data_IF_437437804077
#
_entry.id   IF_437437804077
#
_cell.length_a   1.000
_cell.length_b   1.000
_cell.length_c   1.000
_cell.angle_alpha   90.00
_cell.angle_beta   90.00
_cell.angle_gamma   90.00
#
_symmetry.space_group_name_H-M   'P 1'
#
loop_
_entity.id
_entity.type
_entity.pdbx_description
1 polymer ?
#
# COMPACT_ATOMS: atom_id res chain seq x y z
N UNK A 1 -27.74 -36.38 -1.25
CA UNK A 1 -26.89 -35.10 -2.01
C UNK A 1 -26.22 -34.91 -1.99
N UNK A 2 -26.14 -34.40 -3.20
CA UNK A 2 -24.66 -34.28 -3.93
C UNK A 2 -23.97 -32.54 -3.90
N UNK A 3 -23.35 -32.20 -3.40
CA UNK A 3 -22.82 -30.87 -3.21
C UNK A 3 -21.82 -30.66 -4.89
N UNK A 4 -22.24 -29.56 -5.53
CA UNK A 4 -21.95 -29.50 -6.66
C UNK A 4 -21.11 -27.79 -6.26
N UNK A 5 -19.92 -28.44 -6.36
CA UNK A 5 -18.59 -27.23 -6.80
C UNK A 5 -18.26 -26.89 -8.19
N UNK A 6 -18.87 -25.34 -8.47
CA UNK A 6 -18.68 -24.53 -9.28
C UNK A 6 -17.38 -24.54 -9.54
N UNK A 7 -16.29 -24.53 -10.59
CA UNK A 7 -15.35 -24.14 -10.91
C UNK A 7 -15.44 -23.30 -12.14
N UNK A 8 -15.13 -21.69 -11.75
CA UNK A 8 -15.25 -21.12 -12.99
C UNK A 8 -14.06 -21.01 -13.47
N UNK A 9 -14.03 -21.44 -15.46
CA UNK A 9 -12.90 -21.59 -16.18
C UNK A 9 -13.39 -20.27 -16.75
N UNK A 10 -12.97 -19.19 -17.01
CA UNK A 10 -12.53 -18.29 -17.88
C UNK A 10 -12.02 -18.17 -19.42
N UNK A 11 -13.00 -18.72 -20.21
CA UNK A 11 -12.62 -18.77 -21.73
C UNK A 11 -12.88 -17.61 -21.87
N UNK A 12 -11.51 -16.43 -22.11
CA UNK A 12 -11.57 -15.52 -23.11
C UNK A 12 -12.05 -15.31 -24.09
N UNK A 13 -13.15 -15.35 -24.69
CA UNK A 13 -13.53 -14.71 -26.05
C UNK A 13 -12.86 -13.65 -26.30
N UNK A 14 -11.93 -13.70 -27.15
CA UNK A 14 -10.93 -12.86 -27.94
C UNK A 14 -11.84 -12.13 -28.93
N UNK A 15 -12.48 -11.38 -29.08
CA UNK A 15 -13.04 -10.62 -30.21
C UNK A 15 -12.69 -9.43 -30.60
N UNK A 16 -11.80 -10.20 -31.76
CA UNK A 16 -10.89 -9.22 -32.53
C UNK A 16 -11.70 -8.15 -33.23
N UNK A 17 -11.52 -6.84 -32.88
CA UNK A 17 -11.90 -5.59 -33.65
C UNK A 17 -11.34 -5.57 -34.52
N UNK A 18 -11.70 -5.98 -35.91
CA UNK A 18 -10.51 -5.48 -37.18
C UNK A 18 -10.70 -4.10 -37.38
N UNK A 19 -10.23 -3.53 -36.50
CA UNK A 19 -10.48 -1.77 -37.46
C UNK A 19 -9.04 -1.64 -38.54
N UNK A 20 -9.97 -1.91 -39.87
CA UNK A 20 -9.37 -1.51 -41.27
C UNK A 20 -8.65 -0.23 -41.19
N UNK A 21 -7.57 0.46 -40.90
CA UNK A 21 -7.18 1.85 -41.43
C UNK A 21 -7.37 1.62 -42.55
N UNK A 22 -8.03 2.23 -43.49
CA UNK A 22 -7.71 2.64 -44.67
C UNK A 22 -7.45 3.55 -44.86
N UNK A 23 -5.69 3.15 -45.41
CA UNK A 23 -4.72 4.01 -45.45
C UNK A 23 -5.16 4.67 -47.63
N UNK A 24 -6.20 5.30 -47.02
CA UNK A 24 -6.78 5.63 -48.24
C UNK A 24 -5.53 6.78 -49.46
N UNK A 25 -4.73 6.04 -49.94
CA UNK A 25 -3.62 6.43 -51.11
C UNK A 25 -4.82 6.52 -52.46
N UNK A 26 -5.86 7.93 -52.05
CA UNK A 26 -5.94 8.69 -53.29
C UNK A 26 -4.87 8.52 -54.19
N UNK A 27 -4.68 8.20 -55.20
CA UNK A 27 -3.77 8.05 -56.57
C UNK A 27 -5.00 7.86 -57.56
N UNK A 28 -5.66 9.30 -57.75
CA UNK A 28 -6.28 9.45 -59.13
C UNK A 28 -5.69 8.17 -60.27
N UNK A 29 -6.09 7.40 -61.06
CA UNK A 29 -5.69 7.33 -62.59
C UNK A 29 -7.12 6.42 -63.34
N UNK A 30 -7.65 7.29 -64.26
CA UNK A 30 -8.57 6.55 -64.85
C UNK A 30 -8.79 5.64 -65.85
N UNK A 31 -10.29 5.13 -66.39
CA UNK A 31 -10.02 4.23 -67.23
C UNK A 31 -11.47 3.22 -67.12
N UNK A 32 -12.29 3.65 -67.14
CA UNK A 32 -13.07 3.38 -67.33
C UNK A 32 -14.30 1.56 -67.98
N UNK A 33 -15.12 1.16 -67.87
CA UNK A 33 -15.92 0.11 -68.38
C UNK A 33 -15.00 -1.39 -68.28
N UNK A 34 -15.97 -2.40 -67.21
CA UNK A 34 -16.51 -3.08 -67.73
C UNK A 34 -17.68 -3.86 -66.48
N UNK A 35 -19.62 -3.70 -66.74
CA UNK A 35 -19.54 -4.41 -65.90
C UNK A 35 -19.38 -6.15 -66.23
N UNK A 36 -19.27 -6.95 -65.48
CA UNK A 36 -19.96 -8.26 -65.26
C UNK A 36 -20.13 -8.89 -64.31
N UNK A 37 -21.31 -9.89 -64.08
CA UNK A 37 -21.90 -10.32 -63.21
C UNK A 37 -21.07 -11.65 -62.36
N UNK A 38 -21.44 -11.81 -60.90
CA UNK A 38 -20.87 -12.47 -60.11
C UNK A 38 -20.89 -13.71 -60.43
N UNK A 39 -20.18 -14.75 -59.76
CA UNK A 39 -20.46 -16.22 -59.95
C UNK A 39 -19.48 -16.72 -60.91
N UNK A 40 -18.22 -17.52 -61.27
CA UNK A 40 -17.72 -18.80 -61.64
C UNK A 40 -16.07 -19.21 -61.69
N UNK A 41 -16.36 -20.01 -60.24
CA UNK A 41 -15.27 -21.01 -60.24
C UNK A 41 -14.25 -20.44 -59.66
N UNK A 42 -13.84 -20.68 -58.24
CA UNK A 42 -13.15 -21.27 -57.67
C UNK A 42 -12.46 -22.33 -57.85
N UNK A 43 -10.83 -22.14 -58.22
CA UNK A 43 -10.33 -23.66 -58.51
C UNK A 43 -10.11 -24.56 -59.72
N UNK A 44 -9.45 -24.08 -60.39
CA UNK A 44 -8.34 -25.00 -61.40
C UNK A 44 -7.17 -24.47 -62.31
N UNK A 45 -6.07 -25.04 -61.99
CA UNK A 45 -5.01 -25.01 -62.70
C UNK A 45 -3.88 -24.30 -61.68
N UNK A 46 -3.33 -24.80 -60.79
CA UNK A 46 -1.79 -24.52 -60.66
C UNK A 46 -1.23 -24.59 -61.78
N UNK A 47 0.09 -23.93 -61.94
CA UNK A 47 1.21 -23.90 -62.92
C UNK A 47 1.26 -23.17 -64.19
N UNK A 48 1.96 -21.81 -64.22
CA UNK A 48 3.39 -21.36 -64.63
C UNK A 48 3.58 -20.30 -64.01
N UNK A 49 4.84 -20.28 -63.85
CA UNK A 49 6.16 -19.66 -63.34
C UNK A 49 6.30 -18.36 -62.40
N UNK A 50 7.55 -18.48 -61.10
CA UNK A 50 8.17 -17.79 -60.54
C UNK A 50 8.86 -16.55 -61.55
N UNK A 51 8.98 -15.20 -61.19
CA UNK A 51 10.07 -14.75 -60.43
C UNK A 51 10.10 -13.79 -59.38
N UNK A 52 10.80 -13.69 -58.37
CA UNK A 52 10.94 -12.75 -57.76
C UNK A 52 10.08 -11.69 -57.27
N UNK A 53 9.09 -11.77 -56.21
CA UNK A 53 9.10 -10.89 -55.26
C UNK A 53 8.98 -12.05 -53.51
N UNK A 54 10.37 -11.50 -53.31
CA UNK A 54 11.07 -12.18 -51.74
C UNK A 54 10.18 -10.89 -51.16
N UNK A 55 8.76 -10.72 -50.35
CA UNK A 55 8.05 -10.23 -49.65
C UNK A 55 9.38 -10.88 -48.31
N UNK A 56 10.29 -9.73 -48.07
CA UNK A 56 11.15 -10.02 -47.27
C UNK A 56 9.82 -9.29 -46.19
N UNK A 57 9.23 -10.02 -45.04
CA UNK A 57 8.09 -9.36 -44.01
C UNK A 57 9.56 -9.41 -43.22
N UNK A 58 10.23 -8.04 -43.40
CA UNK A 58 11.23 -7.68 -42.11
C UNK A 58 10.06 -7.63 -40.82
N UNK A 59 9.98 -8.19 -40.65
CA UNK A 59 9.77 -8.67 -38.88
C UNK A 59 10.63 -7.45 -38.14
N UNK A 60 10.56 -6.22 -38.11
CA UNK A 60 11.82 -5.61 -37.04
C UNK A 60 11.40 -6.06 -36.38
N UNK A 61 12.00 -6.79 -35.41
CA UNK A 61 12.36 -7.68 -34.41
C UNK A 61 12.90 -5.99 -33.29
N UNK A 62 11.51 -5.60 -33.02
CA UNK A 62 11.94 -4.56 -31.80
C UNK A 62 11.64 -5.45 -30.69
N UNK A 63 12.88 -5.67 -29.90
CA UNK A 63 13.48 -6.12 -28.98
C UNK A 63 12.99 -5.13 -27.76
N UNK A 64 11.81 -5.22 -27.61
CA UNK A 64 10.70 -4.63 -26.16
C UNK A 64 12.01 -5.67 -24.87
N UNK A 65 12.83 -4.77 -24.57
CA UNK A 65 13.33 -5.27 -23.52
C UNK A 65 12.54 -4.80 -22.28
N UNK A 66 12.73 -5.94 -21.17
CA UNK A 66 11.31 -6.48 -19.99
C UNK A 66 11.60 -5.00 -19.12
N UNK A 67 10.55 -4.34 -18.32
CA UNK A 67 10.82 -3.48 -17.92
C UNK A 67 11.53 -3.27 -16.16
N UNK A 68 12.05 -2.83 -16.21
CA UNK A 68 13.04 -3.03 -15.17
C UNK A 68 12.71 -1.68 -13.73
N UNK A 69 11.87 -2.17 -13.03
CA UNK A 69 11.46 -1.43 -11.63
C UNK A 69 12.73 -1.06 -11.11
N UNK A 70 12.29 0.00 -10.69
CA UNK A 70 13.22 0.64 -9.48
C UNK A 70 12.52 1.40 -8.48
N UNK A 71 12.99 0.82 -7.44
CA UNK A 71 12.70 1.98 -5.91
C UNK A 71 13.70 2.26 -5.15
N UNK A 72 13.48 4.08 -4.88
CA UNK A 72 14.07 5.14 -4.47
C UNK A 72 13.14 5.54 -3.15
N UNK A 73 13.75 6.21 -2.02
CA UNK A 73 13.33 7.42 -1.00
C UNK A 73 13.14 8.33 -1.96
N UNK A 74 12.35 8.92 -1.53
CA UNK A 74 12.30 10.21 -1.39
C UNK A 74 13.36 11.40 -1.00
N UNK A 75 14.12 12.04 -1.61
CA UNK A 75 15.52 12.92 -1.27
C UNK A 75 16.87 12.23 -1.84
N UNK A 76 16.50 11.37 -2.10
CA UNK A 76 17.69 10.15 -2.88
C UNK A 76 18.03 11.13 -4.24
N UNK A 77 18.91 10.03 -4.90
CA UNK A 77 19.01 9.77 -6.16
C UNK A 77 19.17 8.44 -6.49
N UNK A 78 18.47 8.42 -7.76
CA UNK A 78 18.54 6.81 -8.94
C UNK A 78 19.22 7.55 -10.03
N UNK A 79 20.15 6.55 -10.52
CA UNK A 79 20.81 6.26 -11.70
C UNK A 79 20.46 5.19 -12.66
N UNK A 80 19.71 5.64 -14.11
CA UNK A 80 18.98 4.70 -14.62
C UNK A 80 20.22 4.53 -16.05
N UNK A 81 20.63 3.33 -15.96
CA UNK A 81 22.05 3.16 -16.46
C UNK A 81 21.45 2.55 -17.82
N UNK A 82 22.07 3.28 -19.33
CA UNK A 82 21.91 2.27 -20.22
C UNK A 82 22.68 1.53 -20.22
N UNK A 83 23.35 0.45 -19.40
CA UNK A 83 24.55 -0.34 -20.31
C UNK A 83 25.41 -0.53 -21.31
N UNK A 84 25.82 0.78 -21.81
CA UNK A 84 26.01 0.72 -23.41
C UNK A 84 27.17 2.04 -22.89
N UNK A 85 28.09 1.86 -24.26
CA UNK A 85 29.12 3.36 -23.97
C UNK A 85 28.87 3.87 -25.71
N UNK A 86 28.50 5.30 -25.22
CA UNK A 86 28.19 6.12 -26.39
C UNK A 86 29.79 6.32 -27.34
N UNK A 87 28.91 5.80 -29.11
CA UNK A 87 30.08 6.03 -30.19
C UNK A 87 29.90 6.99 -30.97
N UNK A 88 30.58 7.08 -31.93
CA UNK A 88 30.89 8.54 -32.78
C UNK A 88 29.38 8.78 -33.26
N UNK A 89 28.44 8.34 -33.69
CA UNK A 89 27.10 8.02 -34.57
C UNK A 89 25.83 7.98 -33.75
N UNK A 90 25.92 7.97 -32.44
CA UNK A 90 25.38 7.32 -31.66
C UNK A 90 24.25 8.45 -30.71
N UNK A 91 23.02 8.11 -30.86
CA UNK A 91 22.19 9.24 -30.38
C UNK A 91 21.23 8.31 -29.24
N UNK A 92 21.26 8.81 -28.02
CA UNK A 92 20.01 8.68 -26.52
C UNK A 92 19.34 9.22 -26.44
N UNK A 93 17.93 8.75 -26.23
CA UNK A 93 17.13 9.76 -25.89
C UNK A 93 16.17 9.37 -24.86
N UNK A 94 15.95 10.31 -23.87
CA UNK A 94 14.91 9.90 -22.88
C UNK A 94 13.56 10.89 -22.66
N UNK A 95 12.44 9.82 -22.63
CA UNK A 95 11.41 9.97 -22.79
C UNK A 95 10.90 9.68 -20.94
N UNK A 96 10.13 10.76 -20.75
CA UNK A 96 9.24 10.14 -19.53
C UNK A 96 7.41 10.91 -19.50
N UNK A 97 6.70 9.84 -18.96
CA UNK A 97 5.47 9.37 -18.57
C UNK A 97 4.50 8.98 -20.18
N UNK A 98 3.31 8.96 -20.20
CA UNK A 98 2.46 8.56 -21.30
C UNK A 98 2.31 9.77 -22.76
N UNK A 99 3.04 10.58 -22.62
CA UNK A 99 3.28 10.92 -23.63
C UNK A 99 4.61 11.67 -24.15
N UNK A 100 5.50 10.90 -24.05
CA UNK A 100 6.72 10.38 -24.28
C UNK A 100 7.84 11.60 -24.02
N UNK A 101 6.97 12.65 -22.92
CA UNK A 101 8.03 13.60 -22.84
C UNK A 101 9.44 13.72 -22.92
N UNK A 102 10.51 14.59 -24.24
CA UNK A 102 11.79 14.48 -23.79
C UNK A 102 11.91 15.27 -22.75
N UNK A 103 13.02 14.32 -22.36
CA UNK A 103 13.62 15.12 -20.89
C UNK A 103 15.22 15.07 -20.63
N UNK A 104 15.97 14.31 -21.89
CA UNK A 104 17.36 14.32 -22.59
C UNK A 104 17.75 13.88 -23.58
N UNK A 105 18.45 14.32 -24.03
CA UNK A 105 19.53 14.01 -25.35
C UNK A 105 20.63 13.70 -25.38
N UNK A 106 21.06 12.59 -25.91
CA UNK A 106 22.81 13.28 -26.15
C UNK A 106 22.55 12.68 -27.79
N UNK A 107 23.16 13.39 -28.73
CA UNK A 107 23.78 13.15 -30.24
C UNK A 107 25.41 13.32 -30.25
N UNK A 108 25.39 12.51 -30.78
CA UNK A 108 27.06 12.21 -30.70
C UNK A 108 27.01 12.15 -32.78
N UNK A 109 27.43 13.28 -33.47
CA UNK A 109 27.92 13.04 -34.63
C UNK A 109 28.70 13.77 -35.06
N UNK A 110 30.00 13.09 -35.54
CA UNK A 110 31.47 13.14 -36.22
C UNK A 110 32.06 14.20 -34.49
N UNK A 111 32.15 15.47 -34.87
CA UNK A 111 33.24 16.31 -34.02
C UNK A 111 31.73 17.33 -33.26
N UNK A 112 30.32 17.20 -33.07
CA UNK A 112 29.76 17.81 -32.79
C UNK A 112 29.00 16.76 -31.19
N UNK A 113 29.28 17.14 -30.04
CA UNK A 113 28.72 16.45 -28.75
C UNK A 113 27.24 17.55 -28.44
N UNK A 114 26.18 16.73 -29.03
CA UNK A 114 25.18 18.05 -28.79
C UNK A 114 24.60 17.11 -26.91
N UNK A 115 24.24 17.64 -26.17
CA UNK A 115 23.74 17.69 -25.08
C UNK A 115 22.53 18.24 -24.24
N UNK A 116 20.88 17.76 -24.56
CA UNK A 116 19.99 18.10 -24.65
C UNK A 116 19.48 18.07 -22.87
N UNK A 117 19.56 18.69 -21.45
CA UNK A 117 18.64 18.08 -20.69
C UNK A 117 17.39 19.04 -20.47
N UNK A 118 16.41 18.62 -20.17
CA UNK A 118 15.08 19.32 -19.82
C UNK A 118 15.12 20.26 -18.58
N UNK A 119 15.00 21.64 -18.56
CA UNK A 119 15.40 22.46 -17.10
C UNK A 119 14.12 22.61 -16.74
N UNK A 120 12.81 22.12 -17.47
CA UNK A 120 11.83 22.68 -17.54
C UNK A 120 10.70 21.93 -16.58
N UNK A 121 9.59 22.46 -15.64
CA UNK A 121 8.91 22.29 -14.86
C UNK A 121 9.20 21.38 -13.88
N UNK A 122 8.62 20.12 -13.65
CA UNK A 122 8.97 18.89 -12.87
C UNK A 122 10.44 18.93 -12.71
N UNK A 123 11.14 18.66 -13.57
CA UNK A 123 12.50 18.30 -13.51
C UNK A 123 13.64 18.99 -13.45
N UNK A 124 13.59 20.59 -12.80
CA UNK A 124 14.07 21.52 -13.24
C UNK A 124 15.37 21.50 -11.97
N UNK A 125 16.42 21.90 -12.39
CA UNK A 125 18.06 21.55 -11.99
C UNK A 125 18.21 20.02 -11.33
N UNK A 126 17.73 18.91 -11.91
CA UNK A 126 17.38 17.61 -10.95
C UNK A 126 18.18 17.01 -11.94
N UNK A 127 17.79 16.76 -13.28
CA UNK A 127 18.45 15.97 -14.10
C UNK A 127 20.19 15.87 -14.73
N UNK A 128 20.56 15.37 -14.43
CA UNK A 128 21.90 14.93 -14.62
C UNK A 128 22.40 13.63 -15.64
N UNK A 129 22.90 14.13 -16.92
CA UNK A 129 23.26 13.32 -18.02
C UNK A 129 24.61 13.03 -17.64
N UNK A 130 24.69 11.67 -17.85
CA UNK A 130 26.49 10.78 -17.90
C UNK A 130 26.62 11.20 -19.75
N UNK A 131 27.92 12.03 -19.89
CA UNK A 131 27.70 11.94 -21.53
C UNK A 131 29.07 11.05 -22.24
N UNK A 132 29.37 10.07 -21.60
CA UNK A 132 30.05 8.81 -22.12
C UNK A 132 28.70 7.52 -21.69
N UNK A 133 28.48 7.89 -20.75
CA UNK A 133 27.49 6.35 -21.76
C UNK A 133 25.85 6.71 -21.77
N UNK A 134 25.39 7.89 -21.49
CA UNK A 134 23.94 8.72 -21.63
C UNK A 134 23.24 8.09 -20.36
N UNK A 135 23.64 7.78 -19.12
CA UNK A 135 22.96 7.00 -18.22
C UNK A 135 22.58 8.64 -17.57
N UNK A 136 20.90 8.14 -17.68
CA UNK A 136 20.22 9.28 -16.25
C UNK A 136 20.10 9.18 -14.52
N UNK A 137 20.65 10.30 -14.02
CA UNK A 137 20.72 10.72 -13.03
C UNK A 137 19.84 11.11 -12.64
N UNK A 138 18.41 11.19 -11.66
CA UNK A 138 17.71 12.28 -11.01
C UNK A 138 17.87 12.34 -9.60
N UNK A 139 18.10 13.51 -9.22
CA UNK A 139 18.76 14.19 -7.99
C UNK A 139 17.58 14.59 -7.30
N UNK A 140 17.41 14.25 -6.20
CA UNK A 140 16.62 14.93 -4.87
C UNK A 140 15.46 14.22 -5.63
N UNK A 141 15.07 12.67 -5.77
CA UNK A 141 13.64 12.65 -6.35
C UNK A 141 12.86 12.76 -5.10
N UNK A 142 11.19 12.96 -6.00
CA UNK A 142 9.99 13.63 -5.34
C UNK A 142 8.75 12.22 -5.50
N UNK A 143 7.81 12.36 -5.24
CA UNK A 143 6.61 11.58 -5.48
C UNK A 143 6.28 11.93 -7.26
N UNK A 144 6.26 13.54 -6.94
CA UNK A 144 6.04 13.51 -8.83
C UNK A 144 6.55 12.64 -9.88
N UNK A 145 7.89 12.83 -9.49
CA UNK A 145 8.92 12.24 -10.34
C UNK A 145 8.52 10.39 -10.58
N UNK A 146 7.56 9.71 -9.99
CA UNK A 146 7.11 8.59 -10.08
C UNK A 146 6.61 8.42 -11.65
N UNK A 147 7.20 7.61 -12.21
CA UNK A 147 6.53 6.98 -13.69
C UNK A 147 7.82 6.42 -14.36
N UNK A 148 6.84 6.02 -15.88
CA UNK A 148 7.50 5.47 -16.77
C UNK A 148 8.50 6.04 -17.39
N UNK A 149 10.19 5.63 -17.59
CA UNK A 149 10.84 6.33 -18.10
C UNK A 149 11.39 5.41 -19.38
N UNK A 150 11.22 6.03 -20.78
CA UNK A 150 11.63 5.45 -21.75
C UNK A 150 13.54 5.75 -21.99
N UNK A 151 13.98 4.35 -22.44
CA UNK A 151 15.63 5.07 -22.93
C UNK A 151 15.06 4.14 -24.61
N UNK A 152 15.38 5.17 -25.58
CA UNK A 152 16.02 5.02 -26.83
C UNK A 152 17.67 5.17 -27.52
N UNK A 153 18.13 3.98 -27.73
CA UNK A 153 19.62 3.97 -27.96
C UNK A 153 19.38 3.83 -29.56
N UNK A 154 20.31 4.90 -30.63
CA UNK A 154 20.12 4.74 -31.71
C UNK A 154 21.85 4.49 -32.01
N UNK A 155 21.77 3.26 -32.26
CA UNK A 155 23.52 2.90 -32.58
C UNK A 155 23.55 2.07 -33.95
N UNK A 156 23.55 2.10 -35.37
CA UNK A 156 22.97 1.29 -36.09
C UNK A 156 21.55 0.25 -36.17
N UNK A 157 21.68 -0.65 -34.47
CA UNK A 157 20.10 -0.89 -34.10
C UNK A 157 19.75 0.03 -33.50
N UNK A 158 18.38 0.23 -33.27
CA UNK A 158 17.51 0.93 -32.67
C UNK A 158 17.18 -0.30 -31.36
N UNK A 159 17.51 -0.27 -29.84
CA UNK A 159 17.67 -0.58 -29.01
C UNK A 159 16.28 0.66 -27.44
N UNK A 160 15.21 -0.49 -27.42
CA UNK A 160 14.24 0.36 -26.12
C UNK A 160 14.37 -0.27 -25.23
N UNK A 161 14.52 0.57 -24.08
CA UNK A 161 14.35 -0.14 -22.76
C UNK A 161 13.58 1.17 -21.89
N UNK A 162 12.53 0.13 -20.65
CA UNK A 162 11.91 0.79 -20.49
C UNK A 162 12.31 0.78 -18.65
N UNK A 163 12.12 1.53 -18.11
CA UNK A 163 12.13 1.84 -16.26
C UNK A 163 10.80 2.37 -15.57
N UNK A 164 10.59 1.30 -14.39
CA UNK A 164 9.51 2.01 -14.07
C UNK A 164 9.90 2.33 -12.56
N UNK A 165 9.72 3.88 -12.26
CA UNK A 165 10.28 4.48 -11.26
C UNK A 165 9.40 4.44 -10.51
N UNK A 166 9.54 4.07 -9.04
CA UNK A 166 8.65 4.25 -8.01
C UNK A 166 9.13 5.01 -6.76
N UNK A 167 8.71 6.36 -6.02
CA UNK A 167 9.13 6.73 -5.23
C UNK A 167 8.84 6.89 -3.78
N UNK A 168 9.09 6.24 -3.04
CA UNK A 168 8.55 6.06 -1.18
C UNK A 168 9.29 7.49 -0.39
N UNK A 169 7.67 8.39 0.40
CA UNK A 169 8.56 8.96 1.63
C UNK A 169 9.42 7.79 2.18
N UNK A 170 9.81 8.84 3.35
CA UNK A 170 10.47 8.63 4.53
C UNK A 170 9.89 7.85 5.35
N UNK A 171 10.12 6.85 5.90
CA UNK A 171 8.84 6.03 7.18
C UNK A 171 9.00 7.03 8.25
N UNK A 172 7.93 7.42 8.82
CA UNK A 172 7.73 7.51 10.42
C UNK A 172 7.99 6.85 11.45
N UNK A 173 8.28 6.68 12.49
CA UNK A 173 8.26 5.86 13.97
C UNK A 173 6.95 5.68 14.24
N UNK A 174 6.38 4.40 14.18
CA UNK A 174 5.31 3.98 14.95
C UNK A 174 5.30 4.28 16.20
N UNK A 175 4.19 5.11 16.84
CA UNK A 175 3.53 4.91 18.30
C UNK A 175 2.77 4.31 18.52
N UNK A 176 3.08 3.47 19.85
CA UNK A 176 2.13 2.14 20.78
C UNK A 176 1.45 3.42 21.44
N UNK A 177 0.56 3.14 21.73
CA UNK A 177 -0.59 4.12 22.89
C UNK A 177 -1.80 2.75 23.44
N UNK A 178 -2.15 2.68 24.54
CA UNK A 178 -2.74 1.92 25.28
C UNK A 178 -4.48 3.02 25.15
N UNK A 179 -5.30 2.25 25.20
CA UNK A 179 -6.74 3.04 25.41
C UNK A 179 -7.13 2.22 26.50
N UNK A 180 -7.14 3.03 27.52
CA UNK A 180 -7.14 2.87 29.14
C UNK A 180 -8.50 2.26 29.14
N UNK A 181 -9.72 2.72 28.37
CA UNK A 181 -11.27 2.59 28.76
C UNK A 181 -11.71 1.32 28.35
N UNK A 182 -11.10 0.24 27.86
CA UNK A 182 -11.40 -1.04 27.19
C UNK A 182 -11.24 -2.17 27.72
N UNK A 183 -10.97 -1.83 29.06
CA UNK A 183 -10.21 -3.31 29.88
C UNK A 183 -11.54 -3.99 30.39
N UNK A 184 -11.27 -5.51 29.45
CA UNK A 184 -12.83 -6.46 30.35
C UNK A 184 -11.83 -7.24 30.97
N UNK A 185 -12.21 -7.02 32.59
CA UNK A 185 -12.25 -8.28 32.96
C UNK A 185 -13.26 -9.49 33.39
N UNK A 186 -13.24 -10.41 32.73
CA UNK A 186 -13.57 -11.57 33.38
C UNK A 186 -13.26 -12.24 34.48
N UNK A 187 -14.65 -12.12 35.84
CA UNK A 187 -14.28 -11.84 37.17
C UNK A 187 -13.69 -13.67 37.56
N UNK A 188 -13.23 -14.51 36.48
CA UNK A 188 -12.69 -15.76 36.49
C UNK A 188 -11.22 -16.15 35.84
N UNK A 189 -10.55 -15.22 35.57
CA UNK A 189 -9.75 -15.37 35.05
C UNK A 189 -8.63 -14.82 35.65
N UNK A 190 -7.24 -14.91 35.55
CA UNK A 190 -5.86 -14.03 36.82
C UNK A 190 -4.75 -13.79 35.76
N UNK A 191 -5.55 -13.12 34.47
CA UNK A 191 -5.09 -12.83 33.30
C UNK A 191 -5.70 -11.09 32.80
N UNK A 192 -4.76 -9.98 33.17
CA UNK A 192 -5.17 -8.46 32.33
C UNK A 192 -5.43 -8.91 30.73
N UNK A 193 -6.12 -8.42 30.06
CA UNK A 193 -6.19 -8.08 28.50
C UNK A 193 -6.31 -6.64 28.00
N UNK A 194 -5.26 -6.13 27.71
CA UNK A 194 -5.24 -4.98 27.49
C UNK A 194 -5.24 -4.28 26.09
N UNK A 195 -6.05 -3.46 25.32
CA UNK A 195 -5.91 -3.12 24.21
C UNK A 195 -4.98 -2.08 23.67
N UNK A 196 -3.68 -2.46 22.71
CA UNK A 196 -3.47 -1.58 22.18
C UNK A 196 -2.86 -1.53 20.92
N UNK A 197 -3.03 -0.28 20.87
CA UNK A 197 -2.69 0.96 19.54
C UNK A 197 -1.67 1.27 18.91
N UNK A 198 -1.11 0.78 17.54
CA UNK A 198 -0.09 1.43 16.97
C UNK A 198 -0.13 1.84 15.79
N UNK A 199 0.01 3.24 16.03
CA UNK A 199 -0.44 4.72 15.16
C UNK A 199 0.77 5.13 14.39
N UNK A 200 0.81 5.48 13.20
CA UNK A 200 1.63 6.17 12.25
C UNK A 200 0.73 7.26 11.52
N UNK A 201 0.97 8.40 11.44
CA UNK A 201 0.50 9.69 11.01
C UNK A 201 1.17 9.78 9.52
N UNK A 202 0.50 10.69 8.57
CA UNK A 202 1.27 10.89 7.07
C UNK A 202 1.73 10.06 6.24
N UNK A 203 0.79 8.59 6.10
CA UNK A 203 1.83 7.87 5.34
C UNK A 203 1.10 7.18 4.17
N UNK A 204 1.92 6.64 3.17
CA UNK A 204 1.66 6.73 1.94
C UNK A 204 2.13 5.02 1.35
N UNK A 205 1.80 4.16 0.73
CA UNK A 205 1.99 2.80 0.25
C UNK A 205 3.00 2.13 1.02
N UNK A 206 2.49 2.03 2.31
CA UNK A 206 3.25 1.49 3.30
C UNK A 206 2.09 0.56 4.52
N UNK A 207 3.02 -0.69 4.88
CA UNK A 207 2.19 -1.75 5.74
C UNK A 207 2.46 -1.70 6.77
N UNK A 208 1.53 -1.72 8.38
CA UNK A 208 1.66 -1.40 9.48
C UNK A 208 1.16 -3.19 9.81
N UNK A 209 2.17 -3.53 10.40
CA UNK A 209 2.16 -4.69 11.42
C UNK A 209 2.58 -5.30 12.83
N UNK A 210 1.89 -6.00 13.25
CA UNK A 210 1.86 -6.77 14.71
C UNK A 210 3.13 -7.69 14.95
N UNK A 211 3.87 -8.09 15.03
CA UNK A 211 4.90 -9.18 15.54
C UNK A 211 4.39 -9.54 17.02
N UNK A 212 4.83 -10.43 17.26
CA UNK A 212 5.12 -11.52 18.85
C UNK A 212 6.21 -12.03 18.59
N UNK A 213 7.14 -11.53 19.20
CA UNK A 213 9.00 -12.52 18.44
C UNK A 213 9.01 -12.32 17.06
N UNK A 214 9.15 -13.46 16.33
CA UNK A 214 9.11 -13.55 14.73
C UNK A 214 7.83 -13.69 14.29
N UNK A 215 6.53 -13.97 14.83
CA UNK A 215 5.19 -14.62 14.36
C UNK A 215 4.51 -12.96 13.98
N UNK A 216 4.02 -13.01 12.84
CA UNK A 216 3.16 -12.11 12.46
C UNK A 216 1.50 -12.32 13.07
N UNK A 217 1.29 -11.42 13.47
CA UNK A 217 -0.42 -11.44 14.20
C UNK A 217 -1.40 -10.75 13.54
N UNK A 218 -0.57 -9.15 12.64
CA UNK A 218 -2.31 -8.15 12.45
C UNK A 218 -1.12 -7.71 11.06
N UNK A 219 -2.05 -7.03 10.04
CA UNK A 219 -1.08 -6.11 9.44
C UNK A 219 -2.37 -5.89 8.37
N UNK A 220 -2.21 -4.30 8.28
CA UNK A 220 -2.60 -3.51 7.49
C UNK A 220 -1.82 -2.83 6.58
N UNK A 221 -2.30 -2.84 5.17
CA UNK A 221 -1.56 -2.01 3.75
C UNK A 221 -2.32 -0.66 3.36
N UNK A 222 -2.11 0.22 3.12
CA UNK A 222 -2.59 1.07 2.55
C UNK A 222 -2.13 1.38 1.45
N UNK A 223 -2.08 1.78 -0.06
CA UNK A 223 -1.59 2.55 -1.30
C UNK A 223 -1.02 4.18 -1.07
N UNK A 224 -2.63 3.92 -0.92
CA UNK A 224 -2.90 5.82 -0.70
C UNK A 224 -2.70 6.46 0.27
N UNK A 225 -2.61 8.01 0.11
CA UNK A 225 -1.94 8.68 1.35
C UNK A 225 -3.06 9.07 2.57
N UNK A 226 -2.65 8.16 3.46
CA UNK A 226 -3.38 8.54 4.68
C UNK A 226 -2.87 9.27 5.77
N UNK A 227 -3.67 9.50 6.30
CA UNK A 227 -3.43 11.20 7.07
C UNK A 227 -3.04 10.27 8.53
N UNK A 228 -3.72 9.18 9.33
CA UNK A 228 -3.56 8.57 9.89
C UNK A 228 -4.05 7.10 9.94
N UNK A 229 -3.03 5.64 9.58
CA UNK A 229 -3.29 4.68 10.11
C UNK A 229 -2.93 3.68 11.36
N UNK A 230 -4.21 3.22 11.56
CA UNK A 230 -3.60 2.90 13.31
C UNK A 230 -4.13 1.67 12.97
N UNK A 231 -3.81 0.19 13.97
CA UNK A 231 -4.18 -0.93 14.09
C UNK A 231 -4.25 -1.19 15.53
N UNK A 232 -5.46 -2.22 15.91
CA UNK A 232 -5.63 -2.48 17.27
C UNK A 232 -5.15 -3.75 17.47
N UNK A 233 -4.53 -4.09 18.74
CA UNK A 233 -4.27 -5.29 19.23
C UNK A 233 -4.66 -5.63 21.09
N UNK A 234 -5.32 -6.53 21.18
CA UNK A 234 -5.70 -6.94 22.13
C UNK A 234 -4.75 -7.81 22.79
N UNK A 235 -4.20 -7.77 23.52
CA UNK A 235 -2.45 -8.46 24.25
C UNK A 235 -2.96 -9.05 25.81
N UNK A 236 -2.79 -9.71 25.95
CA UNK A 236 -2.85 -10.81 27.41
C UNK A 236 -1.38 -10.77 27.85
N UNK A 237 -1.36 -10.21 29.10
CA UNK A 237 -0.47 -10.30 29.95
C UNK A 237 0.52 -11.40 30.77
N UNK A 238 1.70 -11.46 29.84
CA UNK A 238 2.94 -13.10 29.67
C UNK A 238 4.04 -12.15 30.32
N UNK A 239 4.86 -12.49 30.99
CA UNK A 239 6.15 -11.26 30.98
C UNK A 239 6.92 -11.95 30.12
N UNK A 240 6.87 -12.97 29.67
CA UNK A 240 8.07 -13.49 28.10
C UNK A 240 7.62 -13.22 26.86
N UNK A 241 6.16 -12.17 26.70
CA UNK A 241 5.83 -11.99 24.91
C UNK A 241 6.46 -10.48 24.64
N UNK A 242 7.36 -10.95 23.81
CA UNK A 242 8.06 -9.56 23.05
C UNK A 242 7.31 -8.96 22.02
N UNK A 243 6.55 -8.63 21.96
CA UNK A 243 5.29 -7.64 20.94
C UNK A 243 6.60 -6.56 20.26
N UNK A 244 6.06 -6.24 18.72
CA UNK A 244 6.71 -5.40 18.09
C UNK A 244 5.56 -4.75 17.00
N UNK A 245 5.66 -3.51 17.05
CA UNK A 245 4.77 -2.81 15.96
C UNK A 245 5.78 -2.44 14.88
N UNK A 246 5.54 -3.12 13.27
CA UNK A 246 6.47 -2.86 12.44
C UNK A 246 6.16 -2.21 11.30
N UNK A 247 6.18 -0.91 10.58
CA UNK A 247 5.80 0.01 9.59
C UNK A 247 7.28 -0.64 8.67
N UNK A 248 6.36 -0.61 7.79
CA UNK A 248 7.09 -1.27 6.42
C UNK A 248 6.94 -0.53 4.62
N UNK A 249 8.04 -0.56 4.17
CA UNK A 249 7.80 0.02 2.60
C UNK A 249 9.09 -0.92 1.99
N UNK A 250 8.55 -1.38 0.72
CA UNK A 250 9.49 -2.03 -0.28
C UNK A 250 10.85 -1.60 0.04
N UNK A 251 10.92 -0.98 0.64
CA UNK A 251 12.68 -0.32 0.35
C UNK A 251 13.12 -0.40 2.32
N UNK A 252 12.42 -0.26 3.54
CA UNK A 252 12.71 -0.05 4.37
C UNK A 252 11.51 -0.44 5.33
N UNK A 253 12.16 -1.21 6.55
CA UNK A 253 10.87 -1.01 7.50
C UNK A 253 11.65 -0.10 8.98
N UNK A 254 10.64 -0.28 10.08
CA UNK A 254 11.20 0.75 10.77
C UNK A 254 10.07 0.09 11.74
N UNK A 255 10.97 -0.39 13.26
CA UNK A 255 10.69 -1.30 14.33
C UNK A 255 10.40 -0.32 15.93
N UNK A 256 9.24 -0.04 15.88
CA UNK A 256 8.74 0.39 17.60
C UNK A 256 8.63 -1.28 18.85
N UNK A 257 9.48 -1.44 19.67
CA UNK A 257 8.97 -2.27 20.59
C UNK A 257 7.85 -1.71 21.20
N UNK A 258 7.32 -2.94 21.80
CA UNK A 258 6.00 -2.80 23.02
C UNK A 258 7.53 -2.65 24.93
N UNK A 259 6.43 -1.77 25.30
CA UNK A 259 6.87 -1.63 27.13
C UNK A 259 5.79 -1.75 27.74
N UNK A 260 5.57 -3.12 28.12
CA UNK A 260 4.18 -3.76 28.74
C UNK A 260 3.93 -3.11 29.64
N UNK A 261 5.18 -2.91 30.30
CA UNK A 261 5.27 -2.58 31.96
C UNK A 261 4.62 -1.42 32.23
N UNK A 262 5.13 -0.61 31.12
CA UNK A 262 4.76 0.94 31.03
C UNK A 262 3.18 1.09 30.68
N UNK A 263 2.69 0.01 30.01
CA UNK A 263 1.27 0.83 29.15
C UNK A 263 0.15 -0.11 29.70
N UNK A 264 0.26 -0.98 30.19
CA UNK A 264 -0.82 -2.19 30.53
C UNK A 264 -0.74 -1.91 32.03
N UNK A 265 0.20 -1.39 33.20
CA UNK A 265 -0.03 -1.26 34.35
C UNK A 265 -0.48 -0.15 34.89
N UNK A 266 -1.11 0.66 33.99
CA UNK A 266 -1.79 1.62 34.14
C UNK A 266 -3.51 1.52 34.49
N UNK A 267 -3.82 -0.03 33.65
CA UNK A 267 -4.95 -0.64 33.99
C UNK A 267 -4.97 -1.44 35.23
N UNK A 268 -4.19 -2.07 36.14
CA UNK A 268 -4.33 -2.98 36.81
C UNK A 268 -4.44 -2.13 38.21
N UNK A 269 -4.36 -0.27 38.18
CA UNK A 269 -4.61 0.59 39.05
C UNK A 269 -5.58 1.14 39.38
N UNK A 270 -6.37 1.05 38.23
CA UNK A 270 -7.83 1.64 37.80
C UNK A 270 -8.66 0.22 38.56
N UNK A 271 -8.77 -0.85 38.17
CA UNK A 271 -9.10 -1.92 38.69
C UNK A 271 -8.97 -2.12 40.57
N UNK A 272 -8.33 -1.85 40.95
CA UNK A 272 -7.63 -1.52 42.66
C UNK A 272 -9.51 -0.38 43.00
N UNK A 273 -9.30 0.05 42.16
CA UNK A 273 -10.10 1.35 42.92
C UNK A 273 -11.47 1.21 42.89
N UNK A 274 -11.97 0.86 41.81
CA UNK A 274 -13.32 0.24 41.74
C UNK A 274 -14.01 -1.01 42.33
N UNK A 275 -13.14 -1.64 42.89
CA UNK A 275 -13.48 -2.75 43.78
C UNK A 275 -13.22 -2.32 45.40
N UNK A 276 -12.34 -1.12 45.72
CA UNK A 276 -12.51 -0.45 47.11
C UNK A 276 -13.20 0.20 47.29
N UNK A 277 -13.89 0.82 46.06
CA UNK A 277 -14.90 1.72 46.39
C UNK A 277 -16.26 0.68 46.31
N UNK A 278 -16.77 -0.39 45.92
CA UNK A 278 -17.71 -1.20 46.03
C UNK A 278 -17.83 -1.62 47.07
N UNK A 279 -16.58 -2.35 47.30
CA UNK A 279 -16.79 -2.74 48.90
C UNK A 279 -16.52 -1.86 50.63
N UNK A 280 -16.47 -0.65 50.13
CA UNK A 280 -16.57 0.59 51.38
C UNK A 280 -18.22 0.96 51.24
N UNK A 281 -18.74 0.76 49.77
CA UNK A 281 -20.40 1.20 49.96
C UNK A 281 -20.65 0.16 50.89
N UNK A 282 -20.73 -1.66 50.78
CA UNK A 282 -21.12 -2.63 51.19
C UNK A 282 -21.38 -2.42 52.98
N UNK A 283 -19.48 -2.22 53.11
CA UNK A 283 -19.75 -2.05 54.28
C UNK A 283 -20.65 -1.26 55.01
N UNK A 284 -20.58 -0.11 54.66
CA UNK A 284 -21.67 1.44 55.19
C UNK A 284 -22.71 1.07 54.92
N UNK A 285 -23.52 0.24 53.84
CA UNK A 285 -24.82 -0.13 53.93
C UNK A 285 -24.92 -1.23 55.05
N UNK A 286 -24.34 -2.08 55.73
CA UNK A 286 -24.55 -3.14 56.43
C UNK A 286 -24.38 -2.56 58.16
N UNK A 287 -23.71 -1.17 57.68
CA UNK A 287 -23.71 -0.89 59.08
C UNK A 287 -24.68 -0.51 59.39
N UNK A 288 -25.45 0.48 57.91
CA UNK A 288 -26.42 0.95 58.77
C UNK A 288 -27.84 0.09 58.77
N UNK A 289 -27.87 -0.75 58.40
CA UNK A 289 -29.22 -2.03 58.26
C UNK A 289 -28.22 -2.31 59.88
N UNK A 290 -27.30 -2.74 60.51
CA UNK A 290 -27.28 -2.92 61.70
C UNK A 290 -27.46 -1.94 62.74
N UNK A 291 -27.12 -0.39 62.60
CA UNK A 291 -27.94 0.87 63.28
C UNK A 291 -28.99 0.46 63.47
N UNK A 292 -29.76 0.56 62.10
CA UNK A 292 -31.53 0.88 61.94
C UNK A 292 -32.17 -0.51 62.87
N UNK A 293 -31.35 -1.57 62.86
CA UNK A 293 -31.61 -2.78 63.59
C UNK A 293 -31.65 -2.28 64.96
N UNK A 294 -30.51 -1.77 65.48
CA UNK A 294 -30.67 -1.56 67.03
C UNK A 294 -31.25 -0.90 67.45
N UNK A 295 -32.07 0.67 66.53
CA UNK A 295 -32.10 1.33 66.79
C UNK A 295 -34.22 0.79 67.22
N UNK A 296 -34.44 0.02 65.83
CA UNK A 296 -35.90 -0.49 66.34
C UNK A 296 -35.79 -1.47 67.36
N UNK A 297 -35.13 -2.19 67.53
CA UNK A 297 -35.13 -3.03 68.60
C UNK A 297 -35.19 -2.32 70.00
N UNK A 298 -34.67 -1.36 70.58
CA UNK A 298 -34.21 -0.10 71.19
C UNK A 298 -35.88 0.81 71.44
N UNK A 299 -36.58 1.05 70.08
CA UNK A 299 -37.60 1.49 70.28
C UNK A 299 -39.29 0.61 70.95
N UNK A 300 -38.63 -0.49 69.96
CA UNK A 300 -39.79 -1.94 70.36
C UNK A 300 -39.54 -1.97 71.90
N UNK A 301 -38.30 -2.05 72.62
CA UNK A 301 -38.31 -2.46 73.69
C UNK A 301 -38.77 -1.34 74.89
N UNK A 302 -38.66 0.52 74.11
CA UNK A 302 -39.24 0.93 75.03
C UNK A 302 -40.74 0.96 74.94
N UNK A 303 -41.65 0.51 73.68
CA UNK A 303 -43.12 0.21 73.77
C UNK A 303 -43.56 -0.50 74.76
N UNK A 304 -42.64 -1.63 74.69
CA UNK A 304 -43.32 -2.57 75.99
C UNK A 304 -43.24 -2.50 77.04
N UNK A 305 -42.27 -1.40 77.30
CA UNK A 305 -42.00 -1.21 78.86
C UNK A 305 -42.91 0.02 79.57
N UNK A 306 -43.38 1.06 78.32
CA UNK A 306 -44.90 1.69 78.06
C UNK A 306 -46.35 1.07 78.19
N UNK A 307 -46.13 0.05 78.14
CA UNK A 307 -47.40 -0.68 78.43
C UNK A 307 -47.71 -1.72 79.85
N UNK A 308 -46.44 -1.90 80.14
CA UNK A 308 -46.39 -1.72 81.58
C UNK A 308 -46.41 -1.27 82.69
N UNK A 309 -46.20 0.27 82.35
CA UNK A 309 -46.72 1.43 82.94
C UNK A 309 -47.96 1.75 82.80
N UNK A 310 -48.84 1.46 82.42
CA UNK A 310 -49.91 2.15 82.19
C UNK A 310 -51.09 1.03 83.27
N UNK A 311 -50.77 0.43 84.10
CA UNK A 311 -51.65 -0.46 84.82
C UNK A 311 -51.27 -0.23 86.31
N UNK A 312 -50.90 1.28 86.74
CA UNK A 312 -50.19 1.29 87.68
C UNK A 312 -50.67 2.66 88.75
N UNK A 313 -51.58 3.60 87.52
CA UNK A 313 -52.57 4.60 87.85
C UNK A 313 -53.30 4.88 87.33
N UNK A 314 -54.75 4.57 88.28
CA UNK A 314 -55.69 4.79 88.62
C UNK A 314 -56.25 4.32 89.63
N UNK A 315 -56.43 5.78 91.05
CA UNK A 315 -57.02 5.79 91.99
C UNK A 315 -58.46 5.39 92.63
#
# INVERSE_FOLDING_TARGET
MCVCVCVCVCVCVCVCVCVCVCVCVLLLYSISDINLNPSFYSCWFMIKIFPLFEFVSGVFDVKTDEVKSVSVLEGDSVSLNTDVKVQGDDQILWTFGPQNTLIAEIIKRDQINFIFVSNDGRFRDKLLMDNQTGSLTIRNIRSEHTGLYELTVISGKTSLKSFSVTVYAALPSPVITSNSSNCSSSSSSSVSRCVLLCSAVNVSAVTLSWYKGNSLLSSISVSDLSISLSLPLEVEYQEKNTYSCVINNPIRNQTTHLNITQLCHTCAELVQQSHSVVLSVIVIVLIMIVVGGVIYLHQRKCEQTRSEGKYYFTH
#
